data_IF_097922529882
#
_entry.id   IF_097922529882
#
_cell.length_a   1.000
_cell.length_b   1.000
_cell.length_c   1.000
_cell.angle_alpha   90.00
_cell.angle_beta   90.00
_cell.angle_gamma   90.00
#
_symmetry.space_group_name_H-M   'P 1'
#
loop_
_entity.id
_entity.type
_entity.pdbx_description
1 polymer ?
#
# COMPACT_ATOMS: atom_id res chain seq x y z
N UNK A 1 -4.07 2.40 11.65
CA UNK A 1 -3.07 1.57 11.28
C UNK A 1 -1.65 1.88 10.97
N UNK A 2 -0.31 1.45 11.11
CA UNK A 2 0.78 2.15 10.74
C UNK A 2 0.79 1.57 9.21
N UNK A 3 0.85 3.01 8.11
CA UNK A 3 1.19 2.61 6.85
C UNK A 3 2.15 3.41 6.24
N UNK A 4 2.58 3.06 5.17
CA UNK A 4 3.86 3.76 4.40
C UNK A 4 3.01 3.93 2.70
N UNK A 5 3.05 4.88 2.18
CA UNK A 5 2.27 5.18 1.02
C UNK A 5 3.95 5.36 0.00
N UNK A 6 3.97 4.56 -1.01
CA UNK A 6 5.14 5.27 -2.22
C UNK A 6 4.41 6.26 -3.02
N UNK A 7 5.74 5.96 -4.01
CA UNK A 7 5.10 7.00 -5.64
C UNK A 7 4.22 8.38 -5.21
N UNK A 8 4.20 8.91 -4.16
CA UNK A 8 2.56 9.46 -3.65
C UNK A 8 3.24 11.53 -4.56
N UNK A 9 2.40 11.11 -5.46
CA UNK A 9 2.43 12.75 -5.93
C UNK A 9 2.54 14.01 -5.25
N UNK A 10 2.38 15.13 -5.52
CA UNK A 10 1.98 16.36 -4.58
C UNK A 10 0.56 16.54 -5.24
N UNK A 11 -0.17 16.23 -5.77
CA UNK A 11 -1.39 16.62 -5.74
C UNK A 11 -2.63 15.62 -5.23
N UNK A 12 -1.77 14.27 -4.96
CA UNK A 12 -2.47 13.34 -4.46
C UNK A 12 -2.65 13.51 -2.93
N UNK A 13 -1.83 14.17 -2.37
CA UNK A 13 -1.79 14.39 -1.20
C UNK A 13 -3.30 14.61 -0.49
N UNK A 14 -3.61 15.54 -0.46
CA UNK A 14 -4.14 16.57 -1.09
C UNK A 14 -5.96 15.26 -0.37
N UNK A 15 -6.13 14.70 -1.16
CA UNK A 15 -7.20 13.76 -1.99
C UNK A 15 -7.27 12.53 -0.63
N UNK A 16 -5.99 11.67 -0.56
CA UNK A 16 -5.59 10.62 0.13
C UNK A 16 -5.90 11.20 1.80
N UNK A 17 -5.06 12.77 2.33
CA UNK A 17 -5.61 12.88 3.38
C UNK A 17 -7.08 13.35 4.03
N UNK A 18 -7.65 13.62 2.55
CA UNK A 18 -9.71 14.04 3.00
C UNK A 18 -9.75 12.27 3.14
N UNK A 19 -9.64 11.56 2.49
CA UNK A 19 -9.92 10.45 2.43
C UNK A 19 -9.77 9.96 3.72
N UNK A 20 -8.36 9.86 4.15
CA UNK A 20 -8.10 9.22 5.26
C UNK A 20 -8.61 9.22 6.94
N UNK A 21 -9.11 10.62 6.69
CA UNK A 21 -9.70 11.53 8.00
C UNK A 21 -8.72 11.32 9.76
N UNK A 22 -7.32 11.24 9.13
CA UNK A 22 -6.44 11.36 9.93
C UNK A 22 -6.87 10.18 10.85
N UNK A 23 -7.49 8.93 10.41
CA UNK A 23 -7.69 7.77 10.83
C UNK A 23 -6.21 6.45 10.95
N UNK A 24 -5.68 6.76 9.81
CA UNK A 24 -4.58 5.80 9.86
C UNK A 24 -2.97 6.74 10.05
N UNK A 25 -2.50 6.15 10.32
CA UNK A 25 -0.92 6.89 10.22
C UNK A 25 -0.14 6.34 8.74
N UNK A 26 -0.30 7.70 8.04
CA UNK A 26 -0.07 6.87 6.92
C UNK A 26 1.50 7.79 6.62
N UNK A 27 2.65 7.60 6.64
CA UNK A 27 3.77 8.15 6.60
C UNK A 27 3.78 8.21 4.59
N UNK A 28 4.01 9.10 3.79
CA UNK A 28 4.10 9.82 2.32
C UNK A 28 6.15 9.69 2.18
N UNK A 29 5.96 8.79 1.06
CA UNK A 29 7.39 8.73 0.19
C UNK A 29 6.77 8.92 -1.05
N UNK A 30 8.32 9.99 -1.48
CA UNK A 30 7.74 10.18 -2.88
C UNK A 30 8.61 10.03 -3.95
N UNK A 31 9.73 8.51 -3.59
CA UNK A 31 10.21 7.66 -4.05
C UNK A 31 9.35 6.28 -4.56
N UNK A 32 9.74 5.77 -5.77
CA UNK A 32 8.94 4.72 -6.26
C UNK A 32 9.27 3.37 -4.78
N UNK A 33 8.68 2.27 -4.32
CA UNK A 33 9.00 1.50 -4.10
C UNK A 33 9.67 0.78 -5.03
N UNK A 34 10.75 0.07 -4.20
CA UNK A 34 12.32 -0.61 -4.42
C UNK A 34 12.72 -1.67 -3.40
N UNK A 35 13.51 -2.56 -3.79
CA UNK A 35 14.65 -3.08 -2.85
C UNK A 35 15.06 -2.29 -2.07
N UNK A 36 15.91 -1.02 -3.02
CA UNK A 36 16.29 0.14 -1.73
C UNK A 36 15.26 0.90 -0.91
N UNK A 37 14.34 1.09 -1.28
CA UNK A 37 13.42 1.80 -0.64
C UNK A 37 12.46 1.42 0.45
N UNK A 38 12.14 0.03 0.44
CA UNK A 38 11.38 -1.11 0.95
C UNK A 38 11.65 -1.10 2.30
N UNK A 39 12.73 -0.45 3.09
CA UNK A 39 13.14 -0.38 4.14
C UNK A 39 12.29 0.51 4.90
N UNK A 40 11.49 1.40 4.43
CA UNK A 40 10.74 2.66 4.90
C UNK A 40 9.68 1.79 5.46
N UNK A 41 9.23 0.83 5.05
CA UNK A 41 7.72 0.14 5.46
C UNK A 41 8.00 -0.60 6.78
N UNK A 42 9.46 -0.34 7.20
CA UNK A 42 9.65 -1.01 8.63
C UNK A 42 8.84 -0.54 9.76
N UNK A 43 8.42 -1.65 10.74
CA UNK A 43 7.26 -1.17 11.42
C UNK A 43 6.07 -0.37 11.15
N UNK A 44 5.44 -1.16 10.01
CA UNK A 44 4.28 -0.45 9.36
C UNK A 44 4.01 -2.11 8.76
N UNK A 45 2.33 -2.05 9.25
CA UNK A 45 1.52 -2.96 8.96
C UNK A 45 1.16 -2.83 7.54
N UNK A 46 1.13 -2.26 6.18
CA UNK A 46 0.70 -1.83 5.40
C UNK A 46 1.56 -1.05 4.23
N UNK A 47 1.30 -1.18 3.12
CA UNK A 47 1.98 -0.44 1.97
C UNK A 47 0.56 -0.07 1.17
N UNK A 48 0.68 1.21 1.06
CA UNK A 48 0.12 1.72 -0.29
C UNK A 48 0.44 2.17 -1.61
N UNK A 49 0.72 1.19 -2.75
CA UNK A 49 1.52 0.94 -3.61
C UNK A 49 0.63 1.98 -5.16
N UNK A 50 1.15 2.20 -6.25
CA UNK A 50 0.72 2.56 -7.59
C UNK A 50 1.16 1.98 -8.60
N UNK A 51 1.11 2.05 -9.92
CA UNK A 51 1.46 0.92 -10.69
C UNK A 51 3.03 1.50 -11.29
N UNK A 52 3.80 2.90 -10.44
CA UNK A 52 4.79 3.43 -10.67
C UNK A 52 5.91 2.00 -9.61
N UNK A 53 5.81 1.61 -8.69
CA UNK A 53 6.10 1.23 -7.99
C UNK A 53 6.64 -0.59 -8.55
N UNK A 54 7.71 -0.86 -7.70
CA UNK A 54 8.49 -2.16 -7.88
C UNK A 54 7.37 -3.32 -7.25
N UNK A 55 6.55 -4.18 -7.40
CA UNK A 55 5.96 -5.30 -6.64
C UNK A 55 6.39 -6.40 -7.01
N UNK A 56 7.35 -7.00 -7.47
CA UNK A 56 7.77 -8.03 -7.16
C UNK A 56 8.03 -8.98 -6.61
N UNK A 57 8.77 -10.49 -6.65
CA UNK A 57 8.74 -11.52 -6.06
C UNK A 57 9.67 -10.67 -4.73
N UNK A 58 10.81 -10.35 -5.30
CA UNK A 58 11.91 -10.06 -4.38
C UNK A 58 11.51 -8.75 -3.25
N UNK A 59 11.26 -7.67 -4.01
CA UNK A 59 10.01 -6.49 -2.96
C UNK A 59 9.07 -7.21 -1.90
N UNK A 60 7.78 -7.96 -2.48
CA UNK A 60 7.49 -8.63 -1.35
C UNK A 60 7.88 -9.71 -0.69
N UNK A 61 9.04 -10.17 -0.75
CA UNK A 61 9.93 -10.81 0.01
C UNK A 61 10.24 -9.74 0.90
N UNK A 62 11.02 -9.07 0.45
CA UNK A 62 11.69 -7.75 1.55
C UNK A 62 10.37 -7.36 2.31
N UNK A 63 9.47 -7.15 1.71
CA UNK A 63 7.93 -6.57 2.11
C UNK A 63 8.04 -7.67 3.46
N UNK A 64 7.76 -9.09 3.22
CA UNK A 64 7.33 -9.66 4.45
C UNK A 64 7.90 -9.78 5.29
N UNK A 65 9.53 -10.01 5.02
CA UNK A 65 10.61 -9.74 6.15
C UNK A 65 10.88 -8.70 7.13
N UNK A 66 10.04 -7.19 6.66
CA UNK A 66 9.59 -6.18 7.41
C UNK A 66 8.04 -6.60 8.52
N UNK A 67 7.40 -7.21 8.19
CA UNK A 67 6.56 -7.35 8.94
C UNK A 67 5.24 -6.88 8.01
N UNK A 68 5.22 -6.18 7.17
CA UNK A 68 3.93 -6.00 6.27
C UNK A 68 3.22 -7.30 6.03
N UNK A 69 2.04 -7.08 6.46
CA UNK A 69 0.86 -8.14 6.17
C UNK A 69 0.17 -7.79 5.37
N UNK A 70 -0.30 -6.22 4.57
CA UNK A 70 -1.22 -5.74 3.62
C UNK A 70 -0.69 -4.84 2.34
N UNK A 71 -0.82 -4.86 1.22
CA UNK A 71 -0.16 -4.49 0.08
C UNK A 71 -2.14 -3.61 -0.45
N UNK A 72 -1.98 -2.70 -0.51
CA UNK A 72 -3.52 -1.75 -1.29
C UNK A 72 -3.05 -0.90 -2.11
N UNK A 73 -3.53 -0.66 -3.68
CA UNK A 73 -3.45 -0.41 -4.51
C UNK A 73 -4.42 1.00 -4.60
N UNK A 74 -3.60 2.10 -5.50
CA UNK A 74 -3.86 3.33 -5.59
C UNK A 74 -4.11 4.18 -7.23
N UNK A 75 -4.58 3.07 -7.63
CA UNK A 75 -4.19 3.07 -9.36
C UNK A 75 -5.12 2.58 -9.64
N UNK A 76 -5.63 2.64 -11.54
CA UNK A 76 -6.67 1.96 -11.77
C UNK A 76 -5.80 0.98 -12.46
N UNK A 77 -4.57 0.92 -12.56
CA UNK A 77 -3.68 -0.23 -13.27
C UNK A 77 -3.05 -1.38 -11.94
N UNK A 78 -2.70 -2.26 -12.04
CA UNK A 78 -2.40 -3.35 -11.10
C UNK A 78 -1.35 -4.23 -11.71
N UNK A 79 -0.85 -4.43 -12.96
CA UNK A 79 -0.79 -4.99 -13.64
C UNK A 79 1.20 -5.52 -13.00
N UNK A 80 1.76 -4.91 -12.06
CA UNK A 80 2.95 -4.89 -11.53
C UNK A 80 3.14 -5.57 -10.54
N UNK A 81 1.65 -6.20 -10.09
CA UNK A 81 1.64 -6.74 -8.47
C UNK A 81 2.05 -8.25 -8.91
N UNK A 82 2.95 -8.90 -8.26
CA UNK A 82 2.99 -10.36 -8.32
C UNK A 82 2.42 -10.94 -7.25
N UNK A 83 0.83 -10.89 -7.45
CA UNK A 83 -0.25 -11.91 -6.65
C UNK A 83 -0.05 -12.75 -5.89
N UNK A 84 0.92 -14.41 -6.97
CA UNK A 84 1.27 -15.42 -6.45
C UNK A 84 2.65 -14.59 -5.01
N UNK A 85 3.28 -14.50 -5.08
CA UNK A 85 4.47 -14.11 -4.10
C UNK A 85 3.38 -13.51 -3.16
N UNK A 86 2.51 -12.36 -3.06
CA UNK A 86 2.07 -12.12 -2.18
C UNK A 86 1.23 -13.13 -1.45
N UNK A 87 0.70 -13.62 -2.52
CA UNK A 87 -0.39 -14.82 -1.57
C UNK A 87 0.76 -16.00 -0.72
N UNK A 88 1.97 -16.25 -1.54
CA UNK A 88 2.53 -17.29 -0.69
C UNK A 88 3.39 -16.70 0.48
N UNK A 89 3.50 -15.41 0.47
CA UNK A 89 4.23 -14.81 2.26
C UNK A 89 2.86 -14.25 3.05
N UNK A 90 1.67 -14.53 2.56
CA UNK A 90 0.58 -14.17 3.61
C UNK A 90 0.15 -12.93 3.49
N UNK A 91 0.70 -12.28 2.44
CA UNK A 91 0.19 -10.27 2.25
C UNK A 91 -1.01 -10.29 1.51
N UNK A 92 -1.85 -9.53 2.47
CA UNK A 92 -3.04 -9.33 1.67
C UNK A 92 -3.88 -8.77 0.70
N UNK A 93 -3.79 -8.75 -0.57
CA UNK A 93 -3.52 -7.58 -1.32
C UNK A 93 -5.45 -7.07 -1.35
N UNK A 94 -5.79 -5.39 -1.52
CA UNK A 94 -6.51 -4.75 -1.87
C UNK A 94 -6.45 -4.12 -2.88
N UNK A 95 -7.60 -3.92 -4.09
CA UNK A 95 -7.81 -3.26 -5.33
C UNK A 95 -8.48 -2.07 -5.12
N UNK A 96 -8.25 -1.45 -5.54
CA UNK A 96 -8.91 0.44 -6.34
C UNK A 96 -8.99 0.47 -7.56
N UNK A 97 -8.70 -0.81 -8.60
CA UNK A 97 -8.42 -0.34 -9.98
C UNK A 97 -9.83 0.10 -10.38
N UNK A 98 -10.97 -0.21 -9.81
CA UNK A 98 -12.46 -0.32 -10.45
C UNK A 98 -13.00 0.87 -10.18
N UNK A 99 -12.20 1.87 -9.20
CA UNK A 99 -13.24 2.83 -8.39
C UNK A 99 -13.24 3.98 -8.90
N UNK A 100 -14.01 4.68 -8.84
CA UNK A 100 -14.27 6.35 -9.76
C UNK A 100 -13.24 6.88 -8.56
N UNK A 101 -13.59 7.11 -6.63
CA UNK A 101 -12.77 7.35 -6.01
C UNK A 101 -11.55 6.79 -5.55
N UNK A 102 -10.68 6.29 -6.19
CA UNK A 102 -9.46 5.44 -5.64
C UNK A 102 -9.05 5.50 -4.61
N UNK A 103 -8.98 7.16 -3.67
CA UNK A 103 -8.16 7.31 -2.36
C UNK A 103 -9.01 6.88 -1.76
N UNK A 104 -10.78 7.26 -2.12
CA UNK A 104 -11.55 6.67 -0.90
C UNK A 104 -11.89 5.31 -0.72
N UNK A 105 -11.34 4.45 -1.85
CA UNK A 105 -11.27 2.75 -1.61
C UNK A 105 -9.90 2.33 -1.27
N UNK A 106 -8.49 2.91 -1.57
CA UNK A 106 -7.39 2.80 -0.81
C UNK A 106 -7.72 2.72 1.39
N UNK A 107 -8.36 3.78 0.87
CA UNK A 107 -8.41 3.69 2.66
C UNK A 107 -9.70 2.82 3.56
N UNK A 108 -10.68 2.69 2.80
CA UNK A 108 -11.68 1.30 3.27
C UNK A 108 -11.10 -0.21 3.02
N UNK A 109 -9.99 -0.83 2.30
CA UNK A 109 -9.12 -1.77 2.19
C UNK A 109 -8.32 -1.35 3.23
N UNK A 110 -7.90 -0.77 4.04
CA UNK A 110 -7.12 -0.32 5.12
C UNK A 110 -7.77 -0.44 6.45
N UNK A 111 -8.83 0.43 6.55
CA UNK A 111 -10.47 0.15 7.54
C UNK A 111 -10.72 -0.92 7.74
N UNK A 112 -11.39 -1.86 6.88
CA UNK A 112 -11.24 -3.54 6.80
C UNK A 112 -10.32 -3.87 7.23
N UNK A 113 -8.95 -3.93 7.04
CA UNK A 113 -8.13 -4.68 8.11
C UNK A 113 -7.72 -4.71 9.32
N UNK A 114 -7.99 -3.25 9.89
CA UNK A 114 -7.70 -2.68 11.39
C UNK A 114 -8.99 -3.32 11.95
N UNK A 115 -10.09 -3.46 10.94
CA UNK A 115 -11.32 -4.27 12.08
C UNK A 115 -11.08 -5.77 12.42
N UNK A 116 -10.37 -6.45 11.71
CA UNK A 116 -9.90 -7.69 12.05
C UNK A 116 -9.01 -8.07 12.95
N UNK A 117 -8.16 -6.92 13.04
CA UNK A 117 -6.61 -6.73 14.11
C UNK A 117 -7.09 -6.92 15.69
N UNK A 118 -8.29 -6.69 16.09
CA UNK A 118 -9.11 -6.93 17.19
C UNK A 118 -9.47 -8.05 17.68
#
# INVERSE_FOLDING_TARGET
MKVVAYSVKPFEREQLAKANQKKHYITLIFNSLSLETAVFAAGKQAVIVSSADDVSNDVINKLALLGVKYITTRSAVTTNIDKYSANLHGIKLGDASDEIDIASQTIKNLDMWEQVSL
#
